data_IF_588310969574
#
_entry.id   IF_588310969574
#
_cell.length_a   1.000
_cell.length_b   1.000
_cell.length_c   1.000
_cell.angle_alpha   90.00
_cell.angle_beta   90.00
_cell.angle_gamma   90.00
#
_symmetry.space_group_name_H-M   'P 1'
#
loop_
_entity.id
_entity.type
_entity.pdbx_description
1 polymer ?
#
# COMPACT_ATOMS: atom_id res chain seq x y z
N UNK A 1 13.44 8.84 4.57
CA UNK A 1 13.49 9.40 3.98
C UNK A 1 12.78 11.14 3.80
N UNK A 2 13.30 11.96 4.72
CA UNK A 2 12.40 13.35 4.55
C UNK A 2 13.11 14.43 4.08
N UNK A 3 12.84 14.87 2.67
CA UNK A 3 13.92 16.13 2.19
C UNK A 3 12.73 16.69 1.96
N UNK A 4 13.43 17.99 2.74
CA UNK A 4 12.62 19.48 2.88
C UNK A 4 13.28 20.86 2.76
N UNK A 5 12.70 21.55 2.47
CA UNK A 5 13.33 23.51 2.27
C UNK A 5 12.17 24.47 3.23
N UNK A 6 12.78 24.50 4.45
CA UNK A 6 12.66 25.21 5.31
C UNK A 6 13.65 26.40 6.16
N UNK A 7 12.94 27.56 6.50
CA UNK A 7 13.56 28.64 7.59
C UNK A 7 14.36 27.73 9.05
N UNK A 8 13.65 26.59 9.39
CA UNK A 8 14.17 26.22 10.52
C UNK A 8 14.23 24.34 10.33
N UNK A 9 14.98 23.64 11.18
CA UNK A 9 14.51 22.31 11.12
C UNK A 9 13.60 21.86 12.26
N UNK A 10 12.81 20.73 11.42
CA UNK A 10 11.42 20.09 11.77
C UNK A 10 12.10 18.68 12.38
N UNK A 11 13.04 18.75 12.41
CA UNK A 11 13.48 17.02 13.17
C UNK A 11 12.26 16.57 14.28
N UNK A 12 12.16 17.53 15.03
CA UNK A 12 11.44 17.00 16.94
C UNK A 12 10.00 17.18 16.84
N UNK A 13 9.19 18.07 15.91
CA UNK A 13 8.36 18.33 14.81
C UNK A 13 7.80 17.01 14.81
N UNK A 14 8.37 16.26 13.80
CA UNK A 14 8.07 15.37 12.43
C UNK A 14 8.12 13.80 13.49
N UNK A 15 9.50 13.36 13.86
CA UNK A 15 9.35 12.86 15.47
C UNK A 15 8.13 12.60 16.21
N UNK A 16 8.47 13.89 16.66
CA UNK A 16 7.02 14.01 17.58
C UNK A 16 5.50 13.47 16.78
N UNK A 17 5.35 13.78 16.01
CA UNK A 17 4.24 13.08 14.70
C UNK A 17 3.94 11.50 14.49
N UNK A 18 5.18 10.96 13.85
CA UNK A 18 5.60 9.36 13.53
C UNK A 18 5.33 9.14 15.34
N UNK A 19 5.66 9.44 16.04
CA UNK A 19 5.82 8.72 17.26
C UNK A 19 3.88 8.79 17.94
N UNK A 20 3.05 10.19 17.43
CA UNK A 20 1.74 9.57 17.59
C UNK A 20 1.16 9.05 16.56
N UNK A 21 1.43 8.95 15.39
CA UNK A 21 1.07 8.25 14.62
C UNK A 21 1.36 6.37 14.62
N UNK A 22 2.54 6.45 15.53
CA UNK A 22 2.78 4.86 15.94
C UNK A 22 1.87 4.39 16.91
N UNK A 23 1.18 5.68 17.46
CA UNK A 23 0.38 5.05 18.79
C UNK A 23 -1.09 4.73 18.19
N UNK A 24 -1.25 5.19 17.21
CA UNK A 24 -2.40 5.30 16.49
C UNK A 24 -2.71 3.80 15.82
N UNK A 25 -2.43 3.81 14.70
CA UNK A 25 -1.83 2.77 13.49
C UNK A 25 -1.09 1.22 13.57
N UNK A 26 0.00 1.47 14.29
CA UNK A 26 0.60 0.37 14.30
C UNK A 26 0.37 -1.03 14.82
N UNK A 27 -0.29 -2.08 14.45
CA UNK A 27 -0.38 -3.34 14.74
C UNK A 27 0.43 -3.97 15.83
N UNK A 28 1.96 -3.58 15.81
CA UNK A 28 2.93 -3.99 16.17
C UNK A 28 3.54 -3.56 18.00
N UNK A 29 3.03 -2.62 18.19
CA UNK A 29 2.88 -1.92 19.18
C UNK A 29 1.53 -1.99 19.87
N UNK A 30 1.79 -2.88 21.61
CA UNK A 30 0.92 -3.17 22.12
C UNK A 30 -0.34 -1.88 22.71
N UNK A 31 0.68 -0.72 23.08
CA UNK A 31 -0.56 0.27 23.44
C UNK A 31 -0.56 1.08 22.36
N UNK A 32 -0.85 0.73 21.25
CA UNK A 32 -1.66 1.59 20.03
C UNK A 32 -2.61 1.24 20.03
N UNK A 33 -3.70 2.18 18.97
CA UNK A 33 -5.17 2.02 19.07
C UNK A 33 -5.55 1.12 18.59
N UNK A 34 -4.98 0.46 17.41
CA UNK A 34 -5.51 -0.46 16.74
C UNK A 34 -5.28 -1.84 17.36
N UNK A 35 -3.97 -1.50 18.11
CA UNK A 35 -3.73 -3.30 19.26
C UNK A 35 -5.08 -3.02 20.05
N UNK A 36 -5.33 -2.08 20.84
CA UNK A 36 -6.30 -2.52 21.73
C UNK A 36 -7.85 -2.59 21.12
N UNK A 37 -8.06 -2.16 19.98
CA UNK A 37 -9.12 -2.45 19.14
C UNK A 37 -9.20 -4.16 18.83
N UNK A 38 -8.01 -4.38 18.50
CA UNK A 38 -7.66 -6.18 18.12
C UNK A 38 -8.10 -6.55 19.39
N UNK A 39 -7.44 -5.78 20.57
CA UNK A 39 -7.73 -6.99 21.58
C UNK A 39 -9.02 -6.60 22.44
N UNK A 40 -9.93 -6.20 21.58
CA UNK A 40 -11.32 -5.76 21.80
C UNK A 40 -11.44 -5.04 23.39
N UNK A 41 -10.46 -4.18 23.30
CA UNK A 41 -10.64 -3.39 24.47
C UNK A 41 -11.56 -1.73 24.15
N UNK A 42 -12.02 -1.47 25.15
CA UNK A 42 -13.18 0.03 24.71
C UNK A 42 -12.60 0.82 25.03
N UNK A 43 -12.10 1.07 23.56
CA UNK A 43 -10.96 2.24 23.10
C UNK A 43 -11.73 3.71 22.23
N UNK A 44 -11.56 4.64 21.96
CA UNK A 44 -12.19 5.18 21.40
C UNK A 44 -10.65 5.49 20.47
N UNK A 45 -11.43 5.71 18.96
CA UNK A 45 -10.50 5.95 17.57
C UNK A 45 -10.04 7.73 17.65
N UNK A 46 -8.75 7.93 17.21
CA UNK A 46 -8.37 8.85 16.98
C UNK A 46 -8.93 9.35 15.54
N UNK A 47 -8.40 10.65 15.03
CA UNK A 47 -9.06 10.87 13.87
C UNK A 47 -7.77 10.35 12.78
N UNK A 48 -6.67 10.18 13.05
CA UNK A 48 -6.04 9.41 11.87
C UNK A 48 -6.09 8.08 11.72
N UNK A 49 -6.58 7.17 12.55
CA UNK A 49 -7.34 6.23 12.55
C UNK A 49 -9.25 6.44 11.87
N UNK A 50 -9.71 7.09 11.95
CA UNK A 50 -10.93 7.51 11.67
C UNK A 50 -10.62 7.56 9.73
N UNK A 51 -10.05 8.48 9.61
CA UNK A 51 -9.49 8.77 8.09
C UNK A 51 -9.09 7.42 7.71
N UNK A 52 -8.30 6.71 8.12
CA UNK A 52 -7.36 5.40 7.38
C UNK A 52 -8.51 4.61 7.14
N UNK A 53 -9.70 3.97 8.40
CA UNK A 53 -10.73 3.56 8.36
C UNK A 53 -11.91 3.55 7.02
N UNK A 54 -11.98 5.25 7.24
CA UNK A 54 -12.87 5.37 5.92
C UNK A 54 -12.42 5.37 4.55
N UNK A 55 -11.19 5.72 4.36
CA UNK A 55 -10.68 5.34 3.41
C UNK A 55 -10.52 3.77 2.88
N UNK A 56 -9.74 2.84 3.58
CA UNK A 56 -10.43 1.75 3.72
C UNK A 56 -11.48 0.99 3.34
N UNK A 57 -12.84 0.84 3.90
CA UNK A 57 -13.69 0.76 3.43
C UNK A 57 -14.17 1.55 2.02
N UNK A 58 -14.17 2.82 2.00
CA UNK A 58 -14.29 3.09 0.53
C UNK A 58 -13.45 2.51 -0.26
N UNK A 59 -12.42 1.96 -0.25
CA UNK A 59 -11.56 1.16 -1.34
C UNK A 59 -11.49 -0.09 -1.47
N UNK A 60 -12.44 -0.53 0.12
CA UNK A 60 -12.95 -1.97 0.02
C UNK A 60 -14.31 -2.32 -0.70
N UNK A 61 -15.34 -1.18 -0.64
CA UNK A 61 -16.25 -1.31 -1.95
C UNK A 61 -16.00 -1.40 -3.00
N UNK A 62 -15.56 -0.24 -3.72
CA UNK A 62 -14.80 -0.03 -4.45
C UNK A 62 -14.08 -1.65 -5.33
N UNK A 63 -13.39 -1.87 -4.56
CA UNK A 63 -12.41 -3.43 -5.35
C UNK A 63 -13.25 -4.30 -5.27
N UNK A 64 -14.88 -3.81 -4.44
CA UNK A 64 -15.43 -5.49 -4.24
C UNK A 64 -15.04 -5.99 -3.10
N UNK A 65 -14.16 -5.79 -2.43
CA UNK A 65 -13.50 -6.70 -1.86
C UNK A 65 -12.36 -7.04 -1.44
N UNK A 66 -11.35 -6.79 -2.91
CA UNK A 66 -10.05 -7.38 -3.24
C UNK A 66 -9.47 -6.41 -1.91
N UNK A 67 -9.42 -5.03 -1.13
CA UNK A 67 -8.41 -4.22 -0.47
C UNK A 67 -9.96 -4.77 0.80
N UNK A 68 -9.06 -5.26 1.98
CA UNK A 68 -9.67 -5.64 3.12
C UNK A 68 -8.63 -5.13 4.09
N UNK A 69 -9.32 -4.70 4.77
CA UNK A 69 -7.84 -4.69 6.49
C UNK A 69 -8.29 -5.61 7.45
N UNK A 70 -9.51 -6.49 7.67
CA UNK A 70 -9.59 -7.19 8.48
C UNK A 70 -9.24 -8.63 7.69
N UNK A 71 -8.29 -8.39 6.89
CA UNK A 71 -7.63 -9.91 6.44
C UNK A 71 -6.04 -10.13 7.75
N UNK A 72 -5.98 -9.17 8.57
CA UNK A 72 -4.87 -10.15 9.37
C UNK A 72 -4.77 -11.31 10.31
N UNK A 73 -6.04 -12.20 10.38
CA UNK A 73 -6.16 -13.36 11.05
C UNK A 73 -5.64 -14.44 9.37
N UNK A 74 -5.97 -14.20 8.23
CA UNK A 74 -5.71 -14.49 6.93
C UNK A 74 -3.71 -14.53 7.07
N UNK A 75 -3.14 -13.79 6.86
CA UNK A 75 -1.87 -13.05 6.79
C UNK A 75 -1.02 -14.04 7.48
N UNK A 76 -1.71 -13.60 9.06
CA UNK A 76 -1.12 -14.92 10.10
C UNK A 76 -1.37 -16.50 10.09
N UNK A 77 -2.47 -16.82 9.13
CA UNK A 77 -2.42 -18.19 9.17
C UNK A 77 -1.53 -18.59 8.21
N UNK A 78 -0.92 -17.56 7.25
CA UNK A 78 0.22 -17.83 6.06
C UNK A 78 1.62 -17.84 6.39
N UNK A 79 1.79 -17.08 7.61
CA UNK A 79 3.41 -17.18 7.91
C UNK A 79 3.62 -15.62 8.11
N UNK A 80 2.79 -13.92 7.02
CA UNK A 80 3.14 -13.48 7.09
C UNK A 80 3.12 -12.04 7.91
N UNK A 81 2.50 -12.74 9.35
CA UNK A 81 2.25 -11.86 10.12
C UNK A 81 2.89 -12.30 11.27
N UNK A 82 2.10 -12.19 12.80
CA UNK A 82 2.61 -12.52 14.46
C UNK A 82 3.08 -13.71 14.41
N UNK A 83 3.02 -15.12 13.53
CA UNK A 83 3.03 -16.28 14.02
C UNK A 83 3.61 -17.10 12.93
N UNK A 84 4.19 -18.26 12.60
CA UNK A 84 5.14 -19.09 11.37
C UNK A 84 3.89 -20.45 11.76
N UNK A 85 3.16 -20.80 10.62
CA UNK A 85 2.53 -21.66 10.88
C UNK A 85 3.35 -23.18 9.70
N UNK A 86 3.27 -23.81 10.32
CA UNK A 86 4.21 -25.55 9.62
C UNK A 86 2.80 -25.80 8.31
N UNK A 87 1.71 -25.61 8.45
CA UNK A 87 0.76 -25.98 7.58
C UNK A 87 -0.65 -25.34 7.61
N UNK A 88 -0.84 -25.50 6.13
CA UNK A 88 -2.28 -24.13 6.27
C UNK A 88 -3.21 -25.38 5.64
N UNK A 89 -4.66 -25.98 6.26
CA UNK A 89 -5.56 -26.40 5.46
C UNK A 89 -6.40 -25.56 5.11
N UNK A 90 -7.98 -26.34 3.89
CA UNK A 90 -8.66 -25.33 3.24
C UNK A 90 -9.70 -25.31 4.98
N UNK A 91 -9.95 -26.26 5.47
CA UNK A 91 -10.54 -25.97 6.40
C UNK A 91 -9.97 -24.63 7.51
N UNK A 92 -8.85 -24.73 7.84
CA UNK A 92 -8.27 -23.59 8.30
C UNK A 92 -8.75 -22.03 7.90
N UNK A 93 -8.84 -22.25 6.86
CA UNK A 93 -8.99 -21.13 5.64
C UNK A 93 -10.37 -21.09 6.07
N UNK A 94 -10.98 -21.85 5.56
CA UNK A 94 -12.69 -21.53 5.96
C UNK A 94 -13.22 -21.36 7.21
N UNK A 95 -12.89 -21.29 7.75
CA UNK A 95 -13.11 -21.24 9.38
C UNK A 95 -12.53 -19.77 9.68
N UNK A 96 -11.94 -19.60 9.47
CA UNK A 96 -11.01 -18.10 9.23
C UNK A 96 -11.83 -16.86 7.90
N UNK A 97 -12.47 -17.30 7.32
CA UNK A 97 -13.23 -16.63 6.37
C UNK A 97 -14.48 -16.54 7.00
N UNK A 98 -15.25 -17.15 7.72
CA UNK A 98 -16.18 -17.05 8.62
C UNK A 98 -16.40 -15.96 9.47
N UNK A 99 -15.26 -15.29 9.65
CA UNK A 99 -15.26 -13.77 10.68
C UNK A 99 -14.13 -13.15 10.04
N UNK A 100 -13.55 -12.83 8.85
CA UNK A 100 -12.61 -11.73 7.82
C UNK A 100 -13.90 -11.36 6.90
N UNK A 101 -13.62 -10.52 6.41
CA UNK A 101 -14.69 -8.71 5.53
C UNK A 101 -14.80 -7.99 6.12
N UNK A 102 -14.50 -6.93 5.39
CA UNK A 102 -14.47 -5.26 5.73
C UNK A 102 -16.39 -5.35 6.17
N UNK A 103 -17.06 -5.80 5.85
CA UNK A 103 -18.68 -5.98 5.74
C UNK A 103 -19.16 -5.77 7.22
N UNK A 104 -17.73 -6.52 7.57
CA UNK A 104 -18.14 -7.30 9.76
C UNK A 104 -17.79 -6.11 10.66
N UNK A 105 -17.08 -5.08 9.72
CA UNK A 105 -16.42 -3.82 10.97
C UNK A 105 -17.51 -2.80 10.44
N UNK A 106 -17.52 -1.53 11.48
CA UNK A 106 -17.96 -0.34 11.00
C UNK A 106 -17.86 0.48 12.51
N UNK A 107 -17.46 1.98 11.74
CA UNK A 107 -17.24 2.59 12.81
C UNK A 107 -18.48 3.60 13.70
N UNK A 108 -18.89 3.47 14.51
CA UNK A 108 -19.50 4.11 15.47
C UNK A 108 -19.53 5.42 15.92
N UNK A 109 -19.72 6.72 15.42
CA UNK A 109 -19.09 7.51 16.23
C UNK A 109 -17.73 7.76 16.57
N UNK A 110 -16.82 7.39 17.55
CA UNK A 110 -15.21 7.13 17.73
C UNK A 110 -15.29 5.56 18.18
N UNK A 111 -15.74 4.71 17.92
CA UNK A 111 -15.54 3.45 18.19
C UNK A 111 -15.92 2.29 16.96
N UNK A 112 -15.02 1.48 17.00
CA UNK A 112 -14.91 0.18 15.95
C UNK A 112 -15.61 -1.16 16.71
N UNK A 113 -16.99 -1.11 15.41
CA UNK A 113 -17.67 -2.06 16.33
C UNK A 113 -17.45 -3.44 15.41
N UNK A 114 -17.20 -4.49 16.03
CA UNK A 114 -17.11 -5.65 15.08
C UNK A 114 -18.30 -7.25 15.60
N UNK A 115 -18.93 -7.45 14.22
CA UNK A 115 -19.81 -8.74 14.39
C UNK A 115 -18.94 -9.66 15.04
N UNK A 116 -18.17 -9.97 15.03
CA UNK A 116 -17.14 -10.88 15.76
C UNK A 116 -15.80 -10.73 16.46
N UNK A 117 -15.39 -11.15 17.82
CA UNK A 117 -14.23 -10.59 18.40
C UNK A 117 -13.24 -10.86 17.94
N UNK A 118 -13.21 -12.11 16.82
CA UNK A 118 -11.73 -12.69 16.66
C UNK A 118 -11.57 -11.69 15.33
N UNK A 119 -12.28 -11.03 14.91
CA UNK A 119 -11.74 -10.05 13.64
C UNK A 119 -10.53 -9.44 14.36
N UNK A 120 -9.47 -8.98 13.52
CA UNK A 120 -8.40 -8.15 13.79
C UNK A 120 -8.21 -7.17 12.35
N UNK A 121 -8.08 -6.03 13.20
CA UNK A 121 -7.91 -4.92 12.06
C UNK A 121 -6.13 -5.08 11.45
N UNK A 122 -5.76 -4.63 10.16
CA UNK A 122 -4.00 -4.63 9.84
C UNK A 122 -4.04 -3.44 8.90
N UNK A 123 -3.55 -2.13 9.02
CA UNK A 123 -3.67 -1.32 8.22
C UNK A 123 -2.67 -0.87 7.35
N UNK A 124 -1.81 -2.27 7.37
CA UNK A 124 -0.08 -2.08 7.19
C UNK A 124 0.23 -1.65 5.32
N UNK A 125 -1.30 -1.81 4.54
CA UNK A 125 -1.48 -1.94 3.46
C UNK A 125 -1.89 -0.51 2.96
N UNK A 126 -1.96 0.63 3.89
CA UNK A 126 -2.47 1.88 3.77
C UNK A 126 -1.99 3.15 4.49
N UNK A 127 -1.63 2.45 5.37
CA UNK A 127 -0.66 3.18 6.76
C UNK A 127 0.10 3.72 6.63
N UNK A 128 1.48 3.03 5.72
CA UNK A 128 2.74 3.96 5.07
C UNK A 128 2.15 4.94 4.13
N UNK A 129 1.58 5.10 2.91
CA UNK A 129 1.25 6.03 2.56
C UNK A 129 0.29 7.17 3.46
N UNK A 130 -0.19 6.53 4.22
CA UNK A 130 -0.56 7.75 4.92
C UNK A 130 -0.06 8.67 6.05
N UNK A 131 0.69 7.88 6.62
CA UNK A 131 2.05 8.59 7.31
C UNK A 131 2.97 9.40 6.50
N UNK A 132 3.07 9.27 5.54
CA UNK A 132 3.66 10.17 4.64
C UNK A 132 3.18 11.55 4.47
N UNK A 133 1.52 11.33 4.18
CA UNK A 133 0.61 12.51 4.22
C UNK A 133 0.20 13.35 5.12
N UNK A 134 0.33 12.58 6.36
CA UNK A 134 0.33 13.26 7.74
C UNK A 134 1.89 14.19 7.86
N UNK A 135 3.21 13.67 7.55
CA UNK A 135 4.16 14.56 7.57
C UNK A 135 4.02 15.31 6.49
N UNK A 136 3.82 15.33 5.46
CA UNK A 136 3.16 16.32 4.30
C UNK A 136 2.31 17.71 5.24
N UNK A 137 1.34 16.98 5.45
CA UNK A 137 0.31 17.80 5.73
C UNK A 137 1.23 18.60 7.23
N UNK A 138 2.30 18.46 7.77
CA UNK A 138 3.02 18.77 9.47
C UNK A 138 3.94 19.90 8.27
N UNK A 139 4.59 19.46 7.71
CA UNK A 139 5.20 20.54 7.04
C UNK A 139 4.59 21.83 5.86
N UNK A 140 3.55 21.43 5.39
CA UNK A 140 2.72 22.26 4.30
C UNK A 140 2.52 23.53 5.91
N UNK A 141 1.88 23.04 6.79
CA UNK A 141 1.51 23.65 7.96
C UNK A 141 2.95 24.77 8.60
N UNK A 142 4.21 24.33 8.44
CA UNK A 142 4.90 24.57 9.01
C UNK A 142 5.34 25.67 7.58
N UNK A 143 4.86 25.98 6.53
CA UNK A 143 4.80 26.29 5.36
C UNK A 143 5.74 25.98 4.52
N UNK A 144 6.49 25.36 4.55
CA UNK A 144 7.06 24.28 3.50
C UNK A 144 6.28 23.68 2.26
N UNK A 145 6.85 24.91 1.62
CA UNK A 145 6.16 24.27 -0.25
C UNK A 145 6.87 23.37 -0.90
N UNK A 146 8.40 22.94 -0.88
CA UNK A 146 8.92 21.87 -1.48
C UNK A 146 9.29 20.91 -0.72
N UNK A 147 8.96 19.64 -0.71
CA UNK A 147 9.54 18.53 0.01
C UNK A 147 9.07 16.78 -0.74
N UNK A 148 9.76 16.18 0.06
CA UNK A 148 9.42 14.63 -0.59
C UNK A 148 9.62 14.18 0.75
N UNK A 149 8.46 13.40 0.81
CA UNK A 149 8.24 12.73 1.93
C UNK A 149 7.98 10.59 2.04
N UNK A 150 9.09 10.30 2.02
CA UNK A 150 9.70 8.59 1.58
C UNK A 150 9.35 8.03 3.35
N UNK A 151 8.48 6.88 3.52
CA UNK A 151 8.69 6.05 4.20
C UNK A 151 8.43 4.55 4.02
N UNK A 152 9.14 3.77 4.12
CA UNK A 152 9.17 2.29 3.69
C UNK A 152 9.04 2.09 2.56
N UNK A 153 9.27 2.97 1.00
CA UNK A 153 9.23 3.20 0.01
C UNK A 153 7.87 3.88 -0.89
N UNK A 154 7.06 4.20 -0.27
CA UNK A 154 5.99 4.99 -0.17
C UNK A 154 6.29 6.56 -0.03
N UNK A 155 5.95 7.33 -0.98
CA UNK A 155 6.35 8.71 -1.13
C UNK A 155 5.31 9.59 -1.92
N UNK A 156 5.43 10.81 -0.87
CA UNK A 156 4.79 11.86 -0.76
C UNK A 156 5.19 13.14 -1.22
N UNK A 157 5.16 13.79 -2.42
CA UNK A 157 6.09 14.85 -3.25
C UNK A 157 5.06 16.14 -3.14
N UNK A 158 6.05 17.32 -2.88
CA UNK A 158 5.31 18.79 -3.86
C UNK A 158 6.54 19.91 -4.26
N UNK A 159 6.28 20.04 -5.25
CA UNK A 159 7.20 21.40 -5.71
C UNK A 159 8.65 20.85 -6.25
N UNK A 160 9.80 21.32 -5.86
CA UNK A 160 10.79 21.07 -6.69
C UNK A 160 12.05 20.58 -5.83
N UNK A 161 13.22 19.94 -6.46
CA UNK A 161 13.86 19.32 -5.18
C UNK A 161 15.03 21.20 -5.29
N UNK A 162 16.36 20.81 -4.77
CA UNK A 162 17.38 21.60 -4.51
C UNK A 162 17.99 22.19 -5.96
N UNK A 163 17.89 21.36 -6.66
CA UNK A 163 18.29 21.81 -7.97
C UNK A 163 17.03 22.41 -9.06
N UNK A 164 16.49 23.03 -8.48
CA UNK A 164 14.71 23.27 -9.17
C UNK A 164 14.02 22.32 -10.08
N UNK A 165 14.80 21.11 -9.60
CA UNK A 165 13.85 20.31 -11.04
C UNK A 165 12.38 19.55 -9.74
N UNK A 166 11.91 18.43 -10.45
CA UNK A 166 10.49 18.00 -9.81
C UNK A 166 11.42 16.61 -9.26
N UNK A 167 10.74 16.16 -8.24
CA UNK A 167 11.28 15.35 -7.50
C UNK A 167 10.84 13.74 -8.46
N UNK A 168 11.91 12.82 -8.10
CA UNK A 168 11.97 11.81 -8.68
C UNK A 168 11.96 10.10 -8.01
N UNK A 169 11.34 9.25 -7.98
CA UNK A 169 11.11 8.29 -7.82
C UNK A 169 11.47 7.01 -8.78
N UNK A 170 12.08 5.84 -8.85
CA UNK A 170 12.50 4.58 -9.12
C UNK A 170 11.51 3.78 -9.10
N UNK A 171 10.91 3.00 -10.04
CA UNK A 171 10.12 2.01 -9.90
C UNK A 171 11.44 0.65 -10.08
N UNK A 172 11.61 0.08 -9.38
CA UNK A 172 12.58 -1.14 -9.52
C UNK A 172 12.55 -2.04 -9.89
N UNK A 173 13.20 -2.80 -10.79
CA UNK A 173 13.13 -4.11 -11.51
C UNK A 173 12.74 -5.12 -10.80
N UNK A 174 11.82 -5.92 -10.75
CA UNK A 174 11.65 -7.35 -9.71
C UNK A 174 12.23 -8.28 -10.39
N UNK A 175 13.12 -8.81 -9.86
CA UNK A 175 14.03 -9.89 -10.41
C UNK A 175 12.97 -11.26 -9.88
N UNK A 176 12.91 -12.01 -10.81
CA UNK A 176 11.87 -13.32 -10.95
C UNK A 176 13.28 -14.37 -10.54
N UNK A 177 13.10 -14.77 -9.51
CA UNK A 177 13.95 -16.20 -9.29
C UNK A 177 15.07 -16.24 -8.44
N UNK A 178 15.24 -14.64 -7.59
CA UNK A 178 16.31 -14.48 -6.85
C UNK A 178 15.55 -13.80 -5.59
N UNK A 179 16.41 -13.75 -4.13
CA UNK A 179 15.85 -12.97 -3.31
C UNK A 179 16.55 -12.01 -3.10
N UNK A 180 17.27 -11.32 -3.74
CA UNK A 180 17.68 -9.74 -3.65
C UNK A 180 16.89 -8.85 -4.49
N UNK A 181 16.87 -7.22 -3.95
CA UNK A 181 16.25 -6.28 -4.84
C UNK A 181 17.50 -5.72 -5.69
N UNK A 182 17.48 -5.89 -6.25
CA UNK A 182 18.69 -5.30 -7.52
C UNK A 182 17.86 -3.68 -7.18
N UNK A 183 19.21 -2.71 -7.32
CA UNK A 183 18.85 -1.79 -7.40
C UNK A 183 18.61 -0.96 -9.17
N UNK A 184 18.93 -1.56 -9.62
CA UNK A 184 18.01 -1.12 -10.88
C UNK A 184 16.53 -0.73 -11.36
N UNK A 185 16.59 0.50 -12.27
CA UNK A 185 15.33 0.77 -12.20
C UNK A 185 14.90 0.48 -13.10
N UNK A 186 13.86 0.25 -13.55
CA UNK A 186 12.46 0.26 -14.26
C UNK A 186 12.04 1.08 -15.02
N UNK A 187 11.76 2.17 -14.50
CA UNK A 187 11.49 3.43 -14.67
C UNK A 187 10.77 4.42 -13.79
N UNK A 188 11.51 6.20 -14.41
CA UNK A 188 11.25 7.00 -12.98
C UNK A 188 9.97 7.78 -13.46
N UNK A 189 9.47 7.57 -11.86
CA UNK A 189 8.25 8.64 -11.93
C UNK A 189 8.52 9.98 -11.50
N UNK A 190 8.39 10.73 -11.90
CA UNK A 190 8.35 12.53 -11.99
C UNK A 190 7.30 13.27 -11.32
N UNK A 191 7.13 14.31 -9.86
CA UNK A 191 6.11 15.07 -10.10
C UNK A 191 7.17 16.27 -9.73
N UNK A 192 6.12 17.35 -9.71
CA UNK A 192 6.14 18.06 -9.02
C UNK A 192 5.05 19.02 -8.34
N UNK A 193 3.82 18.68 -9.64
CA UNK A 193 2.66 19.07 -8.31
C UNK A 193 2.62 18.14 -6.83
N UNK A 194 1.67 18.42 -5.91
CA UNK A 194 1.36 17.98 -4.68
C UNK A 194 0.85 16.32 -5.25
N UNK A 195 1.34 14.74 -5.09
CA UNK A 195 0.92 13.98 -5.08
C UNK A 195 1.73 12.56 -4.23
N UNK A 196 1.25 11.65 -4.36
CA UNK A 196 1.37 10.30 -3.82
C UNK A 196 2.02 9.13 -4.97
N UNK A 197 3.02 8.36 -4.36
CA UNK A 197 3.55 7.53 -5.13
C UNK A 197 3.76 5.94 -4.51
N UNK A 198 3.84 5.03 -4.54
CA UNK A 198 3.57 3.78 -4.04
C UNK A 198 3.57 2.33 -4.70
N UNK A 199 4.48 2.27 -4.42
CA UNK A 199 4.85 0.05 -5.26
C UNK A 199 4.80 -0.59 -4.06
N UNK A 200 3.33 -1.91 -4.46
CA UNK A 200 3.50 -2.79 -4.09
C UNK A 200 4.18 -4.07 -5.23
N UNK A 201 4.60 -5.26 -4.73
CA UNK A 201 5.29 -6.41 -5.26
C UNK A 201 5.52 -7.39 -4.45
N UNK A 202 5.38 -8.35 -5.54
CA UNK A 202 5.75 -9.62 -4.68
C UNK A 202 7.58 -10.22 -4.56
N UNK A 203 7.90 -9.30 -4.95
CA UNK A 203 9.28 -9.91 -4.84
C UNK A 203 10.16 -9.66 -3.65
N UNK A 204 9.58 -8.52 -2.46
CA UNK A 204 10.26 -8.23 -1.18
C UNK A 204 9.64 -9.22 -0.29
N UNK A 205 8.47 -10.12 -0.01
CA UNK A 205 8.24 -10.76 1.21
C UNK A 205 7.60 -12.09 0.10
N UNK A 206 8.30 -12.81 0.31
CA UNK A 206 7.91 -14.05 -0.03
C UNK A 206 8.44 -15.51 -0.03
N UNK A 207 8.17 -16.65 0.66
CA UNK A 207 8.62 -17.88 1.05
C UNK A 207 8.10 -18.63 -0.10
N UNK A 208 9.45 -19.82 0.12
CA UNK A 208 9.31 -20.62 -1.30
C UNK A 208 8.90 -21.95 -0.44
N UNK A 209 8.37 -22.64 -0.40
CA UNK A 209 7.59 -24.10 -0.06
C UNK A 209 7.21 -25.12 -0.50
N UNK A 210 7.99 -26.21 -1.06
CA UNK A 210 7.36 -27.65 -1.80
C UNK A 210 7.72 -27.09 -3.82
N UNK A 211 8.62 -26.07 -3.63
CA UNK A 211 8.84 -25.78 -5.01
C UNK A 211 7.72 -24.17 -5.56
N UNK A 212 7.06 -24.25 -4.89
CA UNK A 212 5.88 -22.96 -4.70
C UNK A 212 6.26 -21.67 -4.34
N UNK A 213 5.93 -20.80 -5.00
CA UNK A 213 6.46 -19.37 -4.48
C UNK A 213 4.96 -18.86 -3.86
N UNK A 214 5.17 -18.34 -2.07
CA UNK A 214 3.95 -17.69 -1.52
C UNK A 214 4.19 -16.09 -1.55
N UNK A 215 3.27 -15.26 -1.84
CA UNK A 215 3.57 -13.78 -1.80
C UNK A 215 3.01 -14.00 -0.39
N UNK A 216 3.22 -12.80 0.52
CA UNK A 216 2.41 -12.08 1.64
C UNK A 216 1.33 -11.67 1.17
N UNK A 217 1.06 -11.32 -0.08
CA UNK A 217 -0.45 -10.85 -0.08
C UNK A 217 -1.53 -11.48 -0.47
N UNK A 218 -2.63 -11.66 0.41
CA UNK A 218 -3.53 -12.39 0.81
C UNK A 218 -4.54 -11.98 -0.45
N UNK A 219 -5.33 -13.00 -1.20
CA UNK A 219 -6.66 -12.32 -1.16
C UNK A 219 -7.75 -12.80 -0.70
N UNK A 220 -8.86 -11.60 -0.05
CA UNK A 220 -9.88 -12.06 1.02
C UNK A 220 -10.86 -12.71 0.47
N UNK A 221 -11.16 -13.06 -0.52
CA UNK A 221 -12.19 -13.56 -0.98
C UNK A 221 -11.78 -15.27 -1.47
N UNK A 222 -10.95 -16.00 -1.50
CA UNK A 222 -10.16 -17.19 -1.36
C UNK A 222 -9.63 -17.32 -0.23
N UNK A 223 -8.90 -16.18 0.66
CA UNK A 223 -8.01 -16.90 1.66
C UNK A 223 -6.99 -16.83 1.90
N UNK A 224 -6.75 -17.10 0.17
CA UNK A 224 -5.04 -18.12 -0.10
C UNK A 224 -4.05 -16.67 -0.67
N UNK A 225 -2.99 -16.94 -0.58
CA UNK A 225 -1.73 -15.67 -1.39
C UNK A 225 -2.57 -15.54 -2.51
N UNK A 226 -2.30 -14.16 -3.30
CA UNK A 226 -2.40 -13.92 -4.14
C UNK A 226 -1.67 -14.61 -5.58
N UNK A 227 -2.11 -15.41 -6.47
CA UNK A 227 -1.39 -16.41 -7.11
C UNK A 227 -1.52 -15.66 -8.63
N UNK A 228 -1.28 -13.96 -8.94
CA UNK A 228 -1.72 -13.13 -10.17
C UNK A 228 -0.28 -13.23 -10.44
N UNK A 229 -0.26 -12.51 -12.08
CA UNK A 229 0.57 -12.48 -12.72
C UNK A 229 1.33 -10.89 -12.30
N UNK A 230 0.88 -10.05 -11.51
CA UNK A 230 1.43 -8.84 -11.19
C UNK A 230 2.99 -8.95 -10.33
N UNK A 231 3.95 -8.71 -10.84
CA UNK A 231 4.84 -9.08 -10.53
C UNK A 231 5.36 -7.30 -9.02
N UNK A 232 4.69 -6.19 -10.08
CA UNK A 232 4.80 -4.61 -9.47
C UNK A 232 3.54 -3.86 -9.75
N UNK A 233 3.32 -3.41 -9.09
CA UNK A 233 2.30 -2.30 -9.03
C UNK A 233 2.82 -1.33 -8.60
N UNK A 234 2.51 0.18 -9.12
CA UNK A 234 2.77 1.47 -8.90
C UNK A 234 1.83 2.12 -9.37
N UNK A 235 1.39 2.82 -8.00
CA UNK A 235 0.38 3.84 -8.78
C UNK A 235 0.95 5.29 -7.76
N UNK A 236 0.53 6.16 -8.74
CA UNK A 236 0.00 7.45 -8.44
C UNK A 236 -1.02 8.20 -8.54
N UNK A 237 -1.24 8.54 -7.26
CA UNK A 237 -2.47 9.31 -6.90
C UNK A 237 -2.14 11.02 -6.24
N UNK A 238 -3.39 11.95 -6.25
CA UNK A 238 -3.57 12.95 -5.07
C UNK A 238 -3.00 12.63 -3.87
N UNK A 239 -2.55 11.74 -3.14
CA UNK A 239 -2.78 11.61 -1.78
C UNK A 239 -1.86 10.18 -1.79
N UNK A 240 -1.05 9.62 -1.06
CA UNK A 240 0.34 8.27 -1.04
C UNK A 240 -0.68 7.39 -0.01
N UNK A 241 -1.81 7.62 0.53
CA UNK A 241 -2.36 6.76 1.25
C UNK A 241 -3.58 6.18 0.03
N UNK A 242 -4.07 6.77 -0.50
CA UNK A 242 -4.76 6.19 -1.87
C UNK A 242 -4.00 5.28 -2.98
N UNK A 243 -2.94 5.96 -2.65
CA UNK A 243 -1.35 5.16 -3.87
C UNK A 243 -1.00 3.94 -3.44
N UNK A 244 -1.17 3.66 -2.08
CA UNK A 244 -0.37 2.36 -1.38
C UNK A 244 -1.85 1.35 -1.34
N UNK A 245 -2.85 2.09 -0.94
CA UNK A 245 -4.08 0.90 -0.71
C UNK A 245 -4.47 0.52 -1.93
N UNK A 246 -3.97 1.00 -3.24
CA UNK A 246 -4.84 0.61 -4.77
C UNK A 246 -3.34 0.01 -5.15
N UNK A 247 -2.16 -0.22 -4.93
CA UNK A 247 -0.90 -0.57 -5.22
C UNK A 247 -1.34 -2.61 -4.93
N UNK A 248 -1.77 -2.70 -3.64
CA UNK A 248 -1.86 -3.86 -2.87
C UNK A 248 -3.29 -4.40 -3.31
N UNK A 249 -4.35 -3.50 -3.78
CA UNK A 249 -5.57 -3.81 -4.35
C UNK A 249 -5.50 -4.65 -5.95
N UNK A 250 -4.17 -3.73 -6.57
CA UNK A 250 -3.85 -4.24 -7.87
C UNK A 250 -3.29 -6.05 -7.87
N UNK A 251 -2.30 -5.79 -6.83
CA UNK A 251 -1.58 -6.92 -6.52
C UNK A 251 -2.62 -8.17 -6.33
N UNK A 252 -3.87 -7.94 -5.38
CA UNK A 252 -4.93 -9.02 -5.48
C UNK A 252 -5.99 -9.34 -6.79
N UNK A 253 -5.84 -8.25 -7.50
CA UNK A 253 -6.57 -8.14 -8.42
C UNK A 253 -5.88 -9.09 -10.05
N UNK A 254 -5.13 -8.93 -9.93
CA UNK A 254 -4.10 -9.15 -11.43
C UNK A 254 -4.71 -8.18 -12.39
N UNK A 255 -3.85 -8.08 -13.66
CA UNK A 255 -3.55 -7.27 -14.53
C UNK A 255 -4.92 -6.65 -14.92
N UNK A 256 -5.82 -7.77 -15.38
CA UNK A 256 -6.87 -7.41 -16.25
C UNK A 256 -7.91 -6.51 -15.34
N UNK A 257 -8.21 -7.30 -14.23
CA UNK A 257 -9.23 -6.69 -13.40
C UNK A 257 -8.75 -5.50 -12.42
N UNK A 258 -7.67 -5.52 -12.91
CA UNK A 258 -6.82 -3.99 -11.50
C UNK A 258 -7.16 -2.73 -12.79
N UNK A 259 -6.98 -3.08 -14.36
CA UNK A 259 -6.76 -2.39 -15.60
C UNK A 259 -8.84 -1.33 -15.86
N UNK A 260 -9.72 -2.89 -15.33
CA UNK A 260 -10.83 -2.47 -15.01
C UNK A 260 -11.14 -1.40 -14.13
N UNK A 261 -10.90 -2.23 -12.91
CA UNK A 261 -11.25 -0.96 -12.08
C UNK A 261 -10.61 0.09 -11.78
N UNK A 262 -8.96 0.61 -12.16
CA UNK A 262 -8.79 1.70 -12.52
C UNK A 262 -9.61 2.86 -13.72
N UNK A 263 -10.39 1.94 -14.80
CA UNK A 263 -11.48 3.29 -15.18
C UNK A 263 -12.24 3.83 -15.13
N UNK A 264 -12.62 2.97 -13.41
CA UNK A 264 -13.90 3.48 -12.60
C UNK A 264 -13.12 4.96 -11.76
N UNK A 265 -11.86 5.11 -11.48
CA UNK A 265 -10.86 5.93 -10.46
C UNK A 265 -10.36 6.40 -11.54
N UNK A 266 -11.37 7.86 -11.64
CA UNK A 266 -10.17 8.95 -12.35
C UNK A 266 -9.28 9.52 -11.61
N UNK A 267 -8.96 9.46 -10.25
CA UNK A 267 -7.64 10.30 -9.57
C UNK A 267 -6.79 9.37 -9.39
N UNK A 268 -6.55 8.10 -9.94
CA UNK A 268 -5.07 7.36 -9.84
C UNK A 268 -4.75 6.73 -11.60
N UNK A 269 -3.38 6.85 -11.18
CA UNK A 269 -2.63 6.63 -12.94
C UNK A 269 -1.75 5.36 -12.43
N UNK A 270 -1.39 4.06 -13.24
CA UNK A 270 -0.58 2.77 -12.28
C UNK A 270 0.18 2.75 -13.77
N UNK A 271 1.39 2.29 -13.52
CA UNK A 271 2.28 1.22 -13.98
C UNK A 271 2.58 -0.14 -13.40
N UNK A 272 2.44 -1.09 -14.26
CA UNK A 272 1.95 -2.89 -13.96
C UNK A 272 3.27 -2.99 -14.50
N UNK A 273 4.32 -3.84 -13.76
CA UNK A 273 4.96 -4.99 -14.19
C UNK A 273 4.50 -6.29 -14.28
N UNK A 274 4.46 -7.21 -14.79
CA UNK A 274 3.73 -8.32 -15.01
C UNK A 274 4.02 -9.16 -15.65
N UNK A 275 3.85 -10.71 -15.42
CA UNK A 275 4.36 -11.77 -16.59
C UNK A 275 3.50 -11.75 -17.10
N UNK A 276 4.07 -12.58 -18.78
CA UNK A 276 3.07 -12.92 -19.34
C UNK A 276 2.50 -14.64 -18.73
N UNK A 277 1.91 -15.03 -20.02
CA UNK A 277 1.66 -16.30 -20.16
C UNK A 277 3.01 -17.46 -20.11
N UNK A 278 3.93 -16.96 -20.75
CA UNK A 278 4.96 -17.59 -20.93
C UNK A 278 6.08 -17.07 -20.19
N UNK A 279 5.62 -16.61 -19.11
CA UNK A 279 6.69 -16.39 -17.73
C UNK A 279 7.22 -14.55 -18.35
N UNK A 280 6.99 -14.32 -19.65
CA UNK A 280 8.45 -13.28 -19.91
C UNK A 280 7.84 -11.97 -19.17
N UNK A 281 8.61 -11.30 -18.49
CA UNK A 281 8.26 -9.44 -17.95
C UNK A 281 7.59 -8.93 -19.14
N UNK A 282 6.27 -8.62 -18.85
CA UNK A 282 6.00 -7.11 -19.74
C UNK A 282 5.52 -5.90 -18.62
N UNK A 283 4.98 -5.03 -19.23
CA UNK A 283 4.81 -3.34 -18.41
C UNK A 283 3.59 -3.12 -19.42
N UNK A 284 2.62 -2.39 -18.56
CA UNK A 284 1.06 -1.65 -18.78
C UNK A 284 1.24 -0.52 -17.70
N UNK A 285 0.68 0.10 -18.47
CA UNK A 285 0.32 1.47 -17.94
C UNK A 285 -0.72 2.15 -18.37
N UNK A 286 -1.34 3.04 -17.54
CA UNK A 286 -2.74 4.28 -17.58
C UNK A 286 -2.55 5.37 -18.77
N UNK A 287 -3.05 5.77 -19.30
CA UNK A 287 -2.83 6.84 -20.61
C UNK A 287 -2.31 7.88 -19.83
N UNK A 288 -2.82 8.28 -18.57
CA UNK A 288 -2.22 9.60 -17.76
C UNK A 288 -1.20 9.39 -17.15
N UNK A 289 -0.72 8.04 -16.86
CA UNK A 289 0.58 7.74 -16.48
C UNK A 289 2.04 8.24 -16.88
N UNK A 290 1.83 8.54 -18.31
CA UNK A 290 2.52 9.02 -19.37
C UNK A 290 3.15 10.76 -18.83
N UNK A 291 1.86 11.56 -18.49
CA UNK A 291 2.48 12.77 -17.95
C UNK A 291 3.79 12.99 -16.34
N UNK A 292 3.82 11.70 -15.99
CA UNK A 292 4.34 11.53 -14.69
C UNK A 292 5.87 10.85 -14.91
N UNK A 293 6.19 10.10 -16.41
CA UNK A 293 7.73 9.19 -17.41
C UNK A 293 8.27 10.26 -17.92
N UNK A 294 9.21 11.12 -17.62
CA UNK A 294 10.15 12.20 -18.12
C UNK A 294 10.69 10.86 -19.48
N UNK A 295 10.80 9.92 -19.61
CA UNK A 295 11.32 8.93 -20.65
C UNK A 295 10.14 8.19 -21.81
N UNK A 296 9.37 9.60 -21.54
CA UNK A 296 7.91 8.89 -22.87
C UNK A 296 8.35 8.14 -23.95
N UNK A 297 9.63 8.48 -24.51
CA UNK A 297 10.10 7.94 -26.00
C UNK A 297 10.25 6.42 -25.80
N UNK A 298 11.19 5.81 -24.62
CA UNK A 298 11.45 4.40 -24.36
C UNK A 298 10.01 3.83 -25.02
N UNK A 299 8.96 4.16 -23.59
CA UNK A 299 7.68 3.46 -23.19
C UNK A 299 7.06 3.27 -24.45
N UNK A 300 6.84 3.91 -25.19
CA UNK A 300 6.11 4.25 -26.38
C UNK A 300 7.21 2.94 -27.78
N UNK A 301 7.62 2.20 -27.65
CA UNK A 301 8.25 0.97 -27.87
C UNK A 301 8.04 -0.43 -27.28
N UNK A 302 7.46 -0.14 -26.00
CA UNK A 302 7.60 -1.20 -25.07
C UNK A 302 5.76 -1.26 -25.30
N UNK A 303 5.11 -0.40 -25.71
CA UNK A 303 3.39 -0.69 -26.12
C UNK A 303 3.68 -1.46 -26.98
N UNK A 304 2.91 -2.75 -26.96
CA UNK A 304 2.08 -3.34 -28.22
C UNK A 304 0.74 -3.61 -27.43
N UNK A 305 -0.01 -3.63 -28.23
CA UNK A 305 -1.91 -3.32 -27.95
C UNK A 305 -1.89 -3.92 -27.45
#
# INVERSE_FOLDING_TARGET
HIKYKAKQILTDKIDSELQRFNLSLNPFNPNSTIAKVNNNEDVEVDEWFTEVFNKAEEISQKSGGAFDITCAPLINLWGFGFSKMDSVTPQMIDSIKAFVGYQKVRLEGKKIIKEDPRILLNCSSIAKGYACDVIARLLEKEGVKNYMVEIGGEVTMKGVNQQGDCWRVGINKPEIGTSGVTNDVEEIVQLCQKGGVATSGDYRNFYIKDGKKYAHTINPATGYPAGQNILSATIVAEDCMTADAYATTFMVLGVEKAKLLAQSIPQIEYFIIYADNNGQQKVTYSKGMLEYLPNRKTLAILENP
#
